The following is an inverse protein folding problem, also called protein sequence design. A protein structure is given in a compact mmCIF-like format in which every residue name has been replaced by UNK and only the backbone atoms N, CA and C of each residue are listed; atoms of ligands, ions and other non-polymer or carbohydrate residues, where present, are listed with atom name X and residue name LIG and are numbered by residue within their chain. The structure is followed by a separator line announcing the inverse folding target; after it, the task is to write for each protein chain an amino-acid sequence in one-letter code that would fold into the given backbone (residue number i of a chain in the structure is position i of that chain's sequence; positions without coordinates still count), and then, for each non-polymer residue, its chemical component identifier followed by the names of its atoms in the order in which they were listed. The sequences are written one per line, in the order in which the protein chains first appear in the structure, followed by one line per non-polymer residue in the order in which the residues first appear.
data_IF_702285290468
#
_entry.id   IF_702285290468
#
_cell.length_a   1.000
_cell.length_b   1.000
_cell.length_c   1.000
_cell.angle_alpha   90.00
_cell.angle_beta   90.00
_cell.angle_gamma   90.00
#
_symmetry.space_group_name_H-M   'P 1'
#
loop_
_entity.id
_entity.type
_entity.pdbx_description
1 polymer ?
#
# COMPACT_ATOMS: atom_id res chain seq x y z
N UNK A 1 -34.19 -21.67 -9.22
CA UNK A 1 -33.76 -21.85 -8.10
C UNK A 1 -32.20 -22.28 -8.38
N UNK A 2 -31.70 -21.94 -8.61
CA UNK A 2 -30.43 -22.51 -8.79
C UNK A 2 -29.52 -22.95 -7.78
N UNK A 3 -29.32 -24.22 -7.79
CA UNK A 3 -28.04 -25.21 -6.95
C UNK A 3 -27.23 -24.22 -6.14
N UNK A 4 -27.28 -24.02 -4.88
CA UNK A 4 -26.48 -23.47 -3.68
C UNK A 4 -25.31 -24.16 -3.62
N UNK A 5 -24.71 -25.00 -4.72
CA UNK A 5 -23.67 -26.22 -4.48
C UNK A 5 -22.78 -25.00 -3.36
N UNK A 6 -22.00 -25.72 -2.32
CA UNK A 6 -20.70 -25.22 -1.83
C UNK A 6 -19.65 -24.82 -2.30
N UNK A 7 -18.97 -23.71 -2.39
CA UNK A 7 -17.89 -23.68 -3.12
C UNK A 7 -16.58 -23.77 -2.53
N UNK A 8 -16.40 -25.01 -2.97
CA UNK A 8 -15.34 -26.17 -2.61
C UNK A 8 -13.76 -26.03 -3.51
N UNK A 9 -14.28 -25.78 -4.97
CA UNK A 9 -13.42 -25.67 -5.61
C UNK A 9 -12.14 -24.54 -5.68
N UNK A 10 -11.16 -24.76 -6.19
CA UNK A 10 -9.91 -23.44 -6.26
C UNK A 10 -10.39 -22.72 -7.70
N UNK A 11 -9.50 -22.14 -7.31
CA UNK A 11 -10.20 -20.43 -8.48
C UNK A 11 -9.82 -20.66 -10.17
N UNK A 12 -10.51 -20.78 -11.05
CA UNK A 12 -9.21 -21.21 -11.61
C UNK A 12 -8.67 -19.76 -12.80
N UNK A 13 -7.51 -19.92 -13.33
CA UNK A 13 -6.41 -19.36 -13.78
C UNK A 13 -7.31 -17.89 -14.39
N UNK A 14 -8.21 -18.10 -15.44
CA UNK A 14 -8.94 -17.23 -16.03
C UNK A 14 -9.70 -16.48 -14.66
N UNK A 15 -10.68 -16.70 -14.26
CA UNK A 15 -11.36 -15.82 -12.81
C UNK A 15 -10.16 -14.86 -12.35
N UNK A 16 -9.08 -15.58 -12.38
CA UNK A 16 -7.80 -14.73 -11.37
C UNK A 16 -7.02 -13.50 -12.52
N UNK A 17 -7.24 -13.77 -13.75
CA UNK A 17 -6.80 -12.95 -14.62
C UNK A 17 -8.08 -11.74 -14.66
N UNK A 18 -9.40 -12.33 -15.07
CA UNK A 18 -10.38 -11.56 -15.21
C UNK A 18 -10.74 -10.19 -13.70
N UNK A 19 -10.19 -10.96 -12.68
CA UNK A 19 -10.34 -10.46 -11.32
C UNK A 19 -8.95 -9.27 -11.39
N UNK A 20 -7.83 -9.66 -11.73
CA UNK A 20 -6.83 -8.48 -11.49
C UNK A 20 -6.83 -7.80 -13.09
N UNK A 21 -7.83 -7.92 -14.25
CA UNK A 21 -7.98 -7.08 -15.32
C UNK A 21 -8.85 -5.73 -14.73
N UNK A 22 -9.74 -6.15 -13.85
CA UNK A 22 -10.81 -5.52 -12.93
C UNK A 22 -10.22 -5.22 -11.68
N UNK A 23 -9.20 -5.04 -11.42
CA UNK A 23 -8.10 -4.08 -10.30
C UNK A 23 -8.28 -5.03 -8.89
N UNK A 24 -9.26 -6.44 -8.79
CA UNK A 24 -9.57 -6.85 -7.21
C UNK A 24 -8.18 -8.04 -7.01
N UNK A 25 -7.34 -7.02 -6.46
CA UNK A 25 -5.79 -7.53 -5.86
C UNK A 25 -6.15 -7.86 -4.60
N UNK A 26 -5.52 -8.79 -3.56
CA UNK A 26 -5.51 -9.18 -2.86
C UNK A 26 -4.13 -7.87 -2.02
N UNK A 27 -4.91 -6.78 -1.42
CA UNK A 27 -4.58 -6.11 -0.54
C UNK A 27 -4.24 -6.19 1.12
N UNK A 28 -3.15 -5.76 1.86
CA UNK A 28 -3.13 -6.00 3.19
C UNK A 28 -2.80 -4.00 3.24
N UNK A 29 -3.28 -3.99 4.01
CA UNK A 29 -3.19 -2.77 5.04
C UNK A 29 -2.62 -2.66 5.59
N UNK A 30 -2.36 -3.63 7.09
CA UNK A 30 -1.42 -3.37 7.59
C UNK A 30 0.08 -3.55 7.07
N UNK A 31 0.46 -4.31 6.01
CA UNK A 31 1.70 -4.11 5.07
C UNK A 31 1.78 -3.17 4.69
N UNK A 32 1.41 -2.34 4.06
CA UNK A 32 1.62 -1.19 3.52
C UNK A 32 1.76 0.16 5.20
N UNK A 33 1.01 0.03 6.33
CA UNK A 33 1.16 0.63 7.01
C UNK A 33 2.56 0.12 8.42
N UNK A 34 3.06 -0.86 7.86
CA UNK A 34 4.30 -1.44 8.81
C UNK A 34 5.45 -1.01 7.85
N UNK A 35 5.48 -1.14 6.51
CA UNK A 35 6.56 -0.70 5.70
C UNK A 35 6.69 0.96 5.74
N UNK A 36 5.54 1.56 5.48
CA UNK A 36 5.51 3.37 6.12
C UNK A 36 6.15 3.79 7.06
N UNK A 37 6.34 3.19 8.24
CA UNK A 37 6.53 2.92 9.22
C UNK A 37 7.63 3.01 9.79
N UNK A 38 8.36 1.80 9.46
CA UNK A 38 9.99 1.58 8.77
C UNK A 38 10.49 2.45 8.08
N UNK A 39 9.80 2.68 7.40
CA UNK A 39 10.88 3.80 6.13
C UNK A 39 10.78 5.01 6.74
N UNK A 40 9.75 5.10 7.33
CA UNK A 40 9.80 6.48 8.33
C UNK A 40 10.85 6.66 9.45
N UNK A 41 11.29 5.66 10.00
CA UNK A 41 11.74 5.33 11.23
C UNK A 41 13.21 5.02 10.59
N UNK A 42 13.84 4.48 9.64
CA UNK A 42 14.90 4.50 8.88
C UNK A 42 15.29 6.10 8.24
N UNK A 43 14.65 6.33 7.58
CA UNK A 43 14.60 7.61 7.10
C UNK A 43 15.08 8.69 8.00
N UNK A 44 14.15 9.13 9.27
CA UNK A 44 14.76 9.46 10.28
C UNK A 44 15.92 9.39 10.88
N UNK A 45 16.06 8.02 11.27
CA UNK A 45 17.39 7.90 11.99
C UNK A 45 18.57 7.74 11.10
N UNK A 46 18.45 7.86 9.89
CA UNK A 46 19.70 7.92 8.88
C UNK A 46 20.06 9.64 8.74
N UNK A 47 18.88 10.55 8.35
CA UNK A 47 18.82 11.92 8.32
C UNK A 47 18.73 12.87 9.58
N UNK A 48 18.71 12.03 10.45
CA UNK A 48 18.78 13.02 11.83
C UNK A 48 20.32 14.01 12.06
N UNK A 49 21.14 13.22 11.73
CA UNK A 49 22.11 14.55 12.00
C UNK A 49 21.92 15.92 10.95
N UNK A 50 21.57 15.02 9.64
CA UNK A 50 21.19 16.61 8.54
C UNK A 50 20.44 17.08 9.18
N UNK A 51 19.63 16.53 9.76
CA UNK A 51 18.50 17.67 10.67
C UNK A 51 18.93 18.34 11.33
N UNK A 52 19.88 18.03 12.29
CA UNK A 52 20.10 18.62 13.44
C UNK A 52 21.15 20.09 12.62
N UNK A 53 22.00 19.51 11.76
CA UNK A 53 22.53 21.13 11.08
C UNK A 53 21.85 21.95 10.20
N UNK A 54 20.81 21.33 9.57
CA UNK A 54 19.81 22.41 9.15
C UNK A 54 18.95 23.03 10.13
N UNK A 55 18.52 22.04 11.20
CA UNK A 55 18.25 23.31 12.44
C UNK A 55 19.05 24.46 12.67
N UNK A 56 20.50 23.93 13.04
CA UNK A 56 21.67 24.83 13.60
C UNK A 56 21.72 25.87 12.49
N UNK A 57 21.61 25.71 11.46
CA UNK A 57 22.09 26.71 10.21
C UNK A 57 20.79 27.65 9.71
N UNK A 58 19.71 27.31 10.22
CA UNK A 58 18.47 28.08 10.74
C UNK A 58 18.62 28.73 11.43
N UNK A 59 18.38 28.22 13.11
CA UNK A 59 19.10 29.42 14.07
C UNK A 59 20.07 30.45 14.28
N UNK A 60 21.00 30.15 13.59
CA UNK A 60 22.02 31.03 13.14
C UNK A 60 21.91 32.12 12.48
N UNK A 61 21.09 31.49 11.21
CA UNK A 61 20.60 32.43 10.33
C UNK A 61 19.49 33.69 10.61
N UNK A 62 18.71 33.41 11.46
CA UNK A 62 18.04 34.04 12.43
C UNK A 62 18.50 34.83 13.41
N UNK A 63 19.59 34.65 14.10
CA UNK A 63 20.76 35.36 15.14
C UNK A 63 21.50 36.52 14.35
N UNK A 64 22.22 36.13 13.07
CA UNK A 64 22.96 37.27 12.22
C UNK A 64 21.72 38.07 11.37
N UNK A 65 20.47 37.82 10.94
CA UNK A 65 19.59 38.84 10.47
C UNK A 65 19.01 39.64 11.75
N UNK A 66 19.03 39.20 12.84
CA UNK A 66 18.61 39.84 13.79
C UNK A 66 19.83 41.16 13.87
N UNK A 67 20.97 41.24 13.72
CA UNK A 67 21.79 42.18 13.42
C UNK A 67 22.07 43.03 11.99
N UNK A 68 21.01 42.56 11.31
CA UNK A 68 21.03 43.13 9.96
C UNK A 68 19.43 43.65 8.80
N UNK A 69 19.04 44.20 10.35
CA UNK A 69 17.59 44.27 10.16
C UNK A 69 17.26 45.51 9.03
N UNK A 70 18.41 46.60 8.89
CA UNK A 70 18.18 47.74 8.12
C UNK A 70 18.73 47.53 6.96
N UNK A 71 19.45 46.50 6.37
CA UNK A 71 19.78 45.75 4.84
C UNK A 71 18.68 45.51 4.38
N UNK A 72 18.17 45.91 3.32
CA UNK A 72 17.12 45.64 2.15
C UNK A 72 17.12 44.21 1.86
N UNK A 73 18.08 43.96 1.51
CA UNK A 73 18.65 42.62 1.07
C UNK A 73 18.64 41.46 2.22
N UNK A 74 18.54 42.01 3.05
CA UNK A 74 18.96 40.76 4.41
C UNK A 74 17.76 39.84 4.56
N UNK A 75 15.94 40.13 4.48
CA UNK A 75 15.01 39.54 4.21
C UNK A 75 14.92 38.37 3.14
N UNK A 76 15.44 39.03 1.76
CA UNK A 76 15.27 38.26 0.61
C UNK A 76 16.54 37.07 0.51
N UNK A 77 17.20 37.36 1.17
CA UNK A 77 18.30 36.36 1.32
C UNK A 77 17.97 34.97 2.48
N UNK A 78 17.28 35.65 3.66
CA UNK A 78 16.95 34.71 4.69
C UNK A 78 15.94 34.13 4.23
N UNK A 79 14.85 34.68 3.40
CA UNK A 79 14.06 33.53 2.64
C UNK A 79 14.33 32.73 1.99
N UNK A 80 15.34 33.08 1.41
CA UNK A 80 15.94 31.86 0.14
C UNK A 80 16.47 31.13 0.99
N UNK A 81 17.52 31.21 1.71
CA UNK A 81 18.01 30.20 2.95
C UNK A 81 16.67 28.88 3.37
N UNK A 82 15.71 29.55 3.66
CA UNK A 82 14.77 29.03 4.15
C UNK A 82 14.05 27.98 3.49
N UNK A 83 13.96 28.50 2.18
CA UNK A 83 13.25 28.15 1.50
C UNK A 83 13.75 26.87 0.80
N UNK A 84 15.07 27.15 0.80
CA UNK A 84 16.53 25.90 0.48
C UNK A 84 16.42 24.21 1.63
N UNK A 85 16.18 25.05 2.72
CA UNK A 85 16.16 24.19 4.19
C UNK A 85 15.04 23.42 3.74
N UNK A 86 13.65 24.00 3.41
CA UNK A 86 12.77 23.26 3.43
C UNK A 86 12.70 22.38 2.02
N UNK A 87 12.98 22.75 1.13
CA UNK A 87 13.01 22.06 0.01
C UNK A 87 14.09 20.14 0.18
N UNK A 88 15.12 20.87 1.05
CA UNK A 88 15.89 19.56 1.41
C UNK A 88 15.35 18.87 2.18
N UNK A 89 14.21 19.39 3.47
CA UNK A 89 13.50 18.48 4.13
C UNK A 89 12.72 17.58 3.46
N UNK A 90 11.84 18.04 2.38
CA UNK A 90 11.06 17.58 1.84
C UNK A 90 11.89 16.38 0.85
N UNK A 91 13.00 16.55 0.73
CA UNK A 91 13.69 15.86 -0.70
C UNK A 91 14.11 14.62 0.20
N UNK A 92 14.37 14.40 1.34
CA UNK A 92 15.06 13.77 2.38
C UNK A 92 14.06 13.04 3.34
N UNK A 93 12.31 13.53 2.89
CA UNK A 93 11.05 12.73 3.30
C UNK A 93 10.57 11.73 1.85
N UNK A 94 11.15 11.61 0.27
CA UNK A 94 11.12 10.88 -0.37
C UNK A 94 11.12 9.45 -0.56
N UNK A 95 11.57 9.35 0.35
CA UNK A 95 11.83 7.69 0.33
C UNK A 95 10.58 6.68 0.67
N UNK A 96 9.56 7.58 1.94
CA UNK A 96 8.71 7.24 2.48
C UNK A 96 7.90 6.72 1.21
N UNK A 97 7.45 7.81 0.75
CA UNK A 97 6.00 7.67 -0.16
C UNK A 97 6.58 6.29 -1.47
N UNK A 98 7.75 6.62 -1.69
CA UNK A 98 8.12 5.25 -2.80
C UNK A 98 7.99 3.88 -1.31
N UNK A 99 9.09 3.88 -0.50
CA UNK A 99 8.80 2.70 0.10
C UNK A 99 6.81 2.05 0.16
N UNK A 100 5.85 3.21 0.61
CA UNK A 100 4.90 2.75 0.55
C UNK A 100 4.23 2.21 -0.59
N UNK A 101 4.18 2.60 -1.81
CA UNK A 101 4.17 2.50 -3.00
C UNK A 101 4.23 1.10 -3.43
N UNK A 102 5.99 0.59 -3.11
CA UNK A 102 6.51 -0.47 -3.25
C UNK A 102 5.88 -1.87 -2.32
N UNK A 103 5.64 -1.47 -0.95
CA UNK A 103 4.74 -2.25 -0.41
C UNK A 103 3.21 -2.35 -0.83
N UNK A 104 3.08 -1.58 -1.21
CA UNK A 104 1.14 -1.62 -1.67
C UNK A 104 1.31 -2.25 -3.06
N UNK A 105 2.21 -2.69 -3.82
CA UNK A 105 2.64 -3.26 -4.73
C UNK A 105 3.01 -4.85 -4.58
N UNK A 106 3.63 -5.36 -3.43
CA UNK A 106 3.75 -6.72 -3.02
C UNK A 106 3.01 -7.83 -2.85
N UNK A 107 2.03 -7.88 -1.97
CA UNK A 107 0.74 -8.76 -2.15
C UNK A 107 -0.44 -8.85 -3.54
N UNK A 108 -0.39 -7.80 -4.35
CA UNK A 108 -1.31 -7.98 -5.55
C UNK A 108 -0.35 -7.95 -7.12
N UNK A 109 0.61 -7.48 -7.10
CA UNK A 109 1.48 -7.08 -7.93
C UNK A 109 1.04 -5.64 -8.59
N UNK A 110 1.42 -5.27 -9.88
CA UNK A 110 1.16 -3.78 -10.38
C UNK A 110 0.07 -4.39 -11.65
N UNK A 111 -0.93 -3.41 -11.53
CA UNK A 111 -2.47 -3.84 -12.44
C UNK A 111 -3.23 -2.44 -13.06
N UNK A 112 -2.90 -2.02 -13.87
CA UNK A 112 -3.46 -0.71 -14.40
C UNK A 112 -4.58 -1.00 -15.03
N UNK A 113 -6.02 -0.41 -14.17
CA UNK A 113 -7.22 -1.02 -14.55
C UNK A 113 -7.91 0.66 -14.87
N UNK A 114 -8.53 0.76 -15.98
CA UNK A 114 -9.33 1.88 -16.50
C UNK A 114 -10.33 1.62 -16.10
N UNK A 115 -10.81 0.38 -15.94
CA UNK A 115 -11.96 0.50 -15.53
C UNK A 115 -12.60 0.77 -14.82
N UNK A 116 -11.67 0.74 -13.58
CA UNK A 116 -12.00 1.14 -11.94
C UNK A 116 -12.15 3.14 -11.84
N UNK A 117 -11.52 3.71 -12.81
CA UNK A 117 -12.03 5.25 -13.08
C UNK A 117 -13.55 5.33 -13.46
N UNK A 118 -13.99 4.53 -14.07
CA UNK A 118 -15.72 4.73 -14.20
C UNK A 118 -16.53 4.65 -13.29
N UNK A 119 -17.30 6.21 -12.66
CA UNK A 119 -17.88 5.92 -11.29
C UNK A 119 -19.07 4.72 -11.74
N UNK A 120 -19.18 3.92 -10.84
CA UNK A 120 -20.35 3.14 -10.47
C UNK A 120 -20.92 3.32 -9.51
N UNK A 121 -22.38 3.56 -9.95
CA UNK A 121 -23.06 4.08 -9.60
C UNK A 121 -24.40 3.00 -8.44
N UNK A 122 -23.85 1.88 -8.82
CA UNK A 122 -24.19 0.85 -8.06
C UNK A 122 -23.55 0.29 -7.07
N UNK A 123 -22.47 0.87 -6.47
CA UNK A 123 -21.54 1.29 -5.45
C UNK A 123 -22.11 1.59 -4.41
N UNK A 124 -22.56 2.87 -4.83
CA UNK A 124 -23.43 4.11 -4.02
C UNK A 124 -24.30 4.29 -3.62
N UNK A 125 -25.09 3.09 -3.47
CA UNK A 125 -26.51 2.77 -2.59
C UNK A 125 -26.56 2.08 -1.26
N UNK A 126 -26.69 2.89 -0.19
CA UNK A 126 -26.63 2.74 0.83
C UNK A 126 -26.94 1.65 1.56
N UNK A 127 -28.32 1.23 0.73
CA UNK A 127 -28.47 -0.24 1.18
C UNK A 127 -28.26 -1.19 1.08
N UNK A 128 -26.93 -1.63 -0.25
CA UNK A 128 -25.82 -2.56 -0.14
C UNK A 128 -25.05 -2.27 0.67
N UNK A 129 -24.75 -1.25 0.95
CA UNK A 129 -23.48 -1.02 1.92
C UNK A 129 -23.85 -1.78 3.46
N UNK A 130 -24.90 -1.62 4.23
CA UNK A 130 -26.04 -1.78 5.15
C UNK A 130 -25.52 -3.44 5.02
N UNK A 131 -26.27 -4.14 3.90
CA UNK A 131 -26.63 -5.36 3.92
C UNK A 131 -25.15 -5.50 3.65
N UNK A 132 -23.36 -5.29 2.94
CA UNK A 132 -22.41 -6.07 3.43
C UNK A 132 -21.84 -5.88 4.47
N UNK A 133 -22.40 -4.89 5.79
CA UNK A 133 -22.24 -4.46 7.20
C UNK A 133 -22.54 -6.08 7.96
N UNK A 134 -23.78 -6.65 7.39
CA UNK A 134 -24.31 -7.94 8.41
C UNK A 134 -23.83 -9.04 7.96
N UNK A 135 -23.22 -9.10 6.44
CA UNK A 135 -22.49 -10.51 6.51
C UNK A 135 -21.87 -11.11 7.32
N UNK A 136 -22.20 -12.29 7.16
CA UNK A 136 -21.22 -13.30 8.24
C UNK A 136 -19.98 -13.05 8.07
N UNK A 137 -19.20 -12.35 7.11
CA UNK A 137 -17.75 -12.22 6.45
C UNK A 137 -16.97 -10.89 7.68
N UNK A 138 -18.17 -9.74 7.67
CA UNK A 138 -17.48 -8.53 8.29
C UNK A 138 -17.39 -9.07 9.55
N UNK A 139 -18.39 -10.04 10.29
CA UNK A 139 -17.88 -10.41 11.58
C UNK A 139 -16.50 -10.63 12.00
N UNK A 140 -16.47 -12.00 11.23
CA UNK A 140 -14.71 -12.15 11.30
C UNK A 140 -13.90 -11.99 11.17
N UNK A 141 -14.33 -10.20 10.25
CA UNK A 141 -12.86 -9.40 10.28
C UNK A 141 -12.94 -7.96 10.94
N UNK A 142 -14.27 -7.82 11.84
CA UNK A 142 -14.21 -7.20 13.16
C UNK A 142 -13.32 -8.06 14.43
N UNK A 143 -13.67 -9.19 14.30
CA UNK A 143 -13.28 -9.92 15.44
C UNK A 143 -11.63 -10.19 15.48
N UNK A 144 -11.10 -10.16 14.28
CA UNK A 144 -9.64 -10.02 14.06
C UNK A 144 -9.44 -8.65 14.16
N UNK A 145 -9.94 -7.74 14.04
CA UNK A 145 -9.56 -6.14 14.25
C UNK A 145 -9.49 -5.98 15.95
N UNK A 146 -10.19 -6.77 16.56
CA UNK A 146 -10.81 -6.30 17.82
C UNK A 146 -9.10 -7.11 18.95
N UNK A 147 -9.37 -8.63 18.41
CA UNK A 147 -8.21 -9.09 18.59
C UNK A 147 -6.78 -7.86 18.72
N UNK A 148 -6.17 -7.99 17.56
CA UNK A 148 -4.85 -7.28 17.18
C UNK A 148 -4.90 -5.67 17.99
N UNK A 149 -6.30 -5.36 17.91
CA UNK A 149 -6.44 -3.84 18.94
C UNK A 149 -5.88 -4.25 20.48
N UNK A 150 -6.44 -5.47 20.92
CA UNK A 150 -6.63 -5.60 22.49
C UNK A 150 -4.63 -6.15 22.43
N UNK A 151 -4.18 -6.75 21.42
CA UNK A 151 -2.83 -6.77 21.23
C UNK A 151 -2.14 -6.00 22.07
N UNK A 152 -1.89 -5.05 20.76
CA UNK A 152 -1.43 -3.47 20.43
C UNK A 152 -1.81 -2.94 21.98
N UNK A 153 -2.73 -2.78 22.58
CA UNK A 153 -2.74 -2.07 23.67
C UNK A 153 -1.87 -3.18 25.07
N UNK A 154 -2.08 -3.56 24.85
CA UNK A 154 -1.60 -4.81 25.90
C UNK A 154 0.34 -4.97 25.86
N UNK A 155 0.50 -4.34 24.41
CA UNK A 155 2.01 -4.52 24.39
C UNK A 155 2.18 -2.84 24.37
N UNK A 156 1.71 -1.78 24.30
CA UNK A 156 1.65 -0.56 24.26
C UNK A 156 1.72 -0.29 26.04
N UNK A 157 0.72 -1.29 27.02
CA UNK A 157 0.22 -0.85 28.13
C UNK A 157 1.97 -1.53 28.80
N UNK A 158 2.68 -2.46 28.53
CA UNK A 158 3.75 -3.05 29.07
C UNK A 158 4.89 -2.00 28.72
N UNK A 159 4.68 -1.58 27.45
CA UNK A 159 6.07 -0.75 26.87
C UNK A 159 5.88 0.59 28.23
N UNK A 160 4.91 0.96 27.85
CA UNK A 160 4.23 1.95 28.57
C UNK A 160 5.31 1.97 30.10
N UNK A 161 4.41 1.28 31.27
CA UNK A 161 4.73 0.62 32.01
C UNK A 161 6.27 0.42 32.68
N UNK A 162 6.89 -0.12 31.72
CA UNK A 162 8.41 -0.41 31.72
C UNK A 162 9.44 0.49 31.64
N UNK A 163 8.84 1.75 30.46
CA UNK A 163 9.42 2.74 30.62
C UNK A 163 9.31 3.77 31.75
N UNK A 164 7.82 3.65 32.38
CA UNK A 164 8.03 4.49 33.39
C UNK A 164 8.79 4.83 34.61
N UNK A 165 10.24 4.41 34.65
CA UNK A 165 10.88 4.03 36.14
C UNK A 165 11.96 4.77 34.88
N UNK A 166 12.82 4.73 34.00
CA UNK A 166 13.55 4.76 33.90
C UNK A 166 13.46 6.62 33.12
N UNK A 167 12.00 6.80 32.67
CA UNK A 167 11.87 8.08 32.65
C UNK A 167 11.56 9.30 33.74
N UNK A 168 11.41 8.23 34.79
CA UNK A 168 11.47 9.19 36.39
C UNK A 168 13.11 9.30 36.57
N UNK A 169 13.67 8.66 36.17
CA UNK A 169 15.09 9.25 36.77
C UNK A 169 15.96 9.73 35.56
N UNK A 170 15.61 10.37 34.37
CA UNK A 170 15.88 11.62 34.15
C UNK A 170 15.74 13.14 34.78
N UNK A 171 14.61 12.67 35.91
CA UNK A 171 14.78 14.39 36.74
C UNK A 171 15.67 14.50 37.00
N UNK A 172 16.76 13.49 37.42
CA UNK A 172 17.89 13.42 38.55
C UNK A 172 19.02 13.62 37.46
N UNK A 173 19.31 13.85 36.29
CA UNK A 173 20.43 13.90 35.44
C UNK A 173 20.35 15.06 34.66
N UNK A 174 22.04 15.54 34.87
CA UNK A 174 21.98 16.96 34.13
C UNK A 174 21.23 17.15 32.67
N UNK A 175 20.87 18.29 32.27
CA UNK A 175 20.44 18.44 31.13
C UNK A 175 21.00 18.26 29.84
N UNK A 176 22.65 17.60 29.68
CA UNK A 176 22.58 17.09 28.49
C UNK A 176 22.33 15.53 28.31
N UNK A 177 22.57 15.16 29.43
CA UNK A 177 22.37 13.66 29.83
C UNK A 177 20.89 13.18 29.98
N UNK A 178 20.06 14.13 30.25
CA UNK A 178 18.53 13.44 30.30
C UNK A 178 18.27 13.92 28.73
N UNK A 179 18.58 14.86 27.55
CA UNK A 179 18.60 14.89 26.36
C UNK A 179 18.84 13.08 25.92
N UNK A 180 20.08 13.28 26.10
CA UNK A 180 20.65 11.70 25.02
C UNK A 180 20.07 10.61 25.61
N UNK A 181 19.85 9.91 27.11
CA UNK A 181 19.34 8.92 27.65
C UNK A 181 17.63 9.28 27.15
N UNK A 182 16.74 10.28 27.03
CA UNK A 182 15.05 10.43 26.92
C UNK A 182 15.31 9.77 25.36
N UNK A 183 15.92 9.99 24.28
CA UNK A 183 16.20 10.11 23.10
C UNK A 183 16.38 8.63 23.12
N UNK A 184 17.66 7.89 23.37
CA UNK A 184 17.38 6.75 24.05
C UNK A 184 16.36 6.01 24.29
N UNK A 185 15.71 6.38 25.10
CA UNK A 185 14.15 5.75 25.89
C UNK A 185 13.41 5.53 24.56
N UNK A 186 13.22 6.94 23.95
CA UNK A 186 12.17 6.94 22.91
C UNK A 186 12.59 6.03 21.76
N UNK A 187 13.56 6.09 21.28
CA UNK A 187 14.27 5.03 20.28
C UNK A 187 14.02 3.43 20.29
N UNK A 188 14.36 3.15 21.65
CA UNK A 188 13.62 1.61 22.23
C UNK A 188 12.70 1.52 22.44
N UNK A 189 11.68 2.41 22.87
CA UNK A 189 10.49 2.28 22.27
C UNK A 189 9.53 2.09 21.21
N UNK A 190 10.31 3.01 19.92
CA UNK A 190 9.71 3.13 18.89
C UNK A 190 10.24 1.53 18.01
N UNK A 191 11.75 1.64 18.20
CA UNK A 191 12.00 0.21 17.51
C UNK A 191 11.47 -1.27 18.06
N UNK A 192 10.76 -1.04 19.33
CA UNK A 192 10.08 -2.49 19.44
C UNK A 192 8.26 -2.51 19.16
N UNK A 193 7.97 -0.80 19.16
CA UNK A 193 6.68 -0.94 18.90
C UNK A 193 6.49 -0.83 16.85
N UNK A 194 7.33 -0.62 16.68
CA UNK A 194 7.13 -0.80 14.67
C UNK A 194 8.04 -2.48 14.93
N UNK A 195 8.53 -2.87 15.78
CA UNK A 195 8.93 -4.70 15.69
C UNK A 195 7.71 -5.37 15.71
N UNK A 196 6.75 -4.69 16.73
CA UNK A 196 5.49 -5.34 16.82
C UNK A 196 4.72 -5.65 15.90
N UNK A 197 4.47 -4.24 15.13
CA UNK A 197 3.53 -3.78 13.88
C UNK A 197 4.42 -5.21 12.87
N UNK A 198 5.23 -4.59 12.94
CA UNK A 198 5.83 -5.44 11.84
C UNK A 198 5.65 -7.08 11.60
N UNK A 199 5.32 -7.66 13.01
CA UNK A 199 5.18 -9.16 13.51
C UNK A 199 3.39 -9.12 12.83
N UNK A 200 2.63 -7.94 13.38
CA UNK A 200 1.35 -8.17 12.80
C UNK A 200 0.94 -8.04 11.22
N UNK A 201 1.86 -7.42 10.66
CA UNK A 201 1.52 -7.26 9.33
C UNK A 201 2.47 -8.59 8.37
N UNK A 202 3.40 -9.41 9.04
CA UNK A 202 3.49 -10.49 8.84
C UNK A 202 2.79 -11.36 8.73
N UNK A 203 2.15 -11.61 9.84
CA UNK A 203 0.53 -12.86 9.87
C UNK A 203 -0.49 -12.27 9.53
N UNK A 204 -1.13 -10.90 8.70
CA UNK A 204 -1.99 -10.43 8.06
C UNK A 204 -1.86 -10.95 6.64
N UNK A 205 -0.45 -10.72 6.04
CA UNK A 205 -0.16 -10.90 4.55
C UNK A 205 -0.83 -12.48 4.33
N UNK A 206 -0.22 -13.10 4.71
CA UNK A 206 -1.10 -14.59 4.43
C UNK A 206 -2.85 -14.83 4.90
N UNK A 207 -3.57 -14.39 6.20
CA UNK A 207 -4.64 -14.21 6.03
C UNK A 207 -5.44 -13.43 4.88
N UNK A 208 -4.88 -12.34 4.20
CA UNK A 208 -5.32 -11.62 3.40
C UNK A 208 -5.39 -12.28 2.05
N UNK A 209 -4.12 -12.90 1.78
CA UNK A 209 -3.94 -13.99 1.05
C UNK A 209 -5.01 -15.49 0.85
N UNK A 210 -5.29 -15.51 1.69
CA UNK A 210 -6.17 -16.62 2.40
C UNK A 210 -7.57 -16.10 2.33
N UNK A 211 -8.04 -15.56 2.13
CA UNK A 211 -9.36 -14.83 2.40
C UNK A 211 -9.54 -14.22 1.29
N UNK A 212 -8.54 -13.44 0.05
CA UNK A 212 -8.58 -13.14 -1.22
C UNK A 212 -8.91 -14.67 -2.10
N UNK A 213 -8.35 -15.74 -1.53
CA UNK A 213 -8.25 -16.91 -2.22
C UNK A 213 -9.97 -17.52 -2.02
N UNK A 214 -10.09 -17.41 -0.58
CA UNK A 214 -11.35 -17.70 -0.38
C UNK A 214 -12.98 -17.40 -1.03
N UNK A 215 -12.52 -16.01 -1.24
CA UNK A 215 -13.86 -14.91 -1.61
C UNK A 215 -13.96 -15.39 -3.63
N UNK A 216 -12.51 -15.52 -3.53
CA UNK A 216 -12.33 -15.98 -5.60
C UNK A 216 -12.83 -17.78 -5.83
N UNK A 217 -12.83 -18.85 -4.83
CA UNK A 217 -13.65 -20.17 -4.91
C UNK A 217 -14.93 -20.03 -5.69
N UNK A 218 -14.99 -21.42 -6.70
CA UNK A 218 -15.78 -21.58 -7.60
C UNK A 218 -16.70 -22.76 -6.88
N UNK A 219 -17.65 -22.79 -7.76
CA UNK A 219 -18.57 -23.64 -7.67
C UNK A 219 -18.18 -24.89 -8.75
N UNK A 220 -18.72 -26.54 -8.42
CA UNK A 220 -17.83 -27.56 -9.41
C UNK A 220 -18.94 -26.93 -10.90
N UNK A 221 -20.20 -26.39 -10.84
CA UNK A 221 -21.09 -26.23 -12.45
C UNK A 221 -20.34 -24.62 -12.45
N UNK A 222 -19.41 -23.47 -11.51
CA UNK A 222 -19.03 -22.75 -12.59
C UNK A 222 -18.11 -23.16 -13.37
N UNK A 223 -16.89 -24.13 -12.30
CA UNK A 223 -16.12 -24.53 -13.42
C UNK A 223 -16.16 -24.99 -14.53
N UNK A 224 -17.33 -25.96 -14.70
CA UNK A 224 -18.03 -26.24 -15.79
C UNK A 224 -18.06 -25.86 -16.94
N UNK A 225 -18.53 -24.91 -16.89
CA UNK A 225 -19.54 -23.58 -17.50
C UNK A 225 -18.11 -22.41 -18.15
N UNK A 226 -16.67 -22.47 -16.97
CA UNK A 226 -16.30 -21.74 -17.90
C UNK A 226 -15.30 -22.57 -18.61
N UNK A 227 -15.22 -23.70 -18.39
CA UNK A 227 -14.51 -25.10 -19.49
C UNK A 227 -15.16 -25.25 -20.62
N UNK A 228 -16.53 -25.08 -20.44
CA UNK A 228 -17.29 -25.08 -21.85
C UNK A 228 -17.63 -23.49 -22.88
N UNK A 229 -17.29 -22.59 -21.65
CA UNK A 229 -16.98 -20.80 -22.64
C UNK A 229 -15.59 -21.20 -23.17
N UNK A 230 -14.89 -21.36 -22.71
CA UNK A 230 -13.31 -21.54 -23.04
C UNK A 230 -13.62 -22.22 -24.37
N UNK A 231 -14.10 -23.52 -24.53
CA UNK A 231 -13.75 -24.22 -25.39
C UNK A 231 -14.60 -23.42 -26.95
N UNK A 232 -16.12 -22.91 -26.42
CA UNK A 232 -16.58 -22.79 -27.71
C UNK A 232 -16.13 -21.26 -27.76
N UNK A 233 -15.51 -20.42 -27.25
CA UNK A 233 -14.71 -19.13 -27.39
C UNK A 233 -12.66 -19.59 -28.35
N UNK A 234 -12.44 -20.79 -28.28
CA UNK A 234 -11.46 -20.97 -28.98
C UNK A 234 -11.77 -21.72 -30.29
N UNK A 235 -12.97 -22.30 -30.18
CA UNK A 235 -13.77 -23.28 -31.28
C UNK A 235 -14.14 -22.04 -32.70
N UNK A 236 -15.03 -20.93 -31.93
CA UNK A 236 -15.38 -19.77 -32.88
C UNK A 236 -14.21 -18.85 -33.58
N UNK A 237 -13.42 -18.62 -32.64
CA UNK A 237 -12.06 -17.93 -33.19
C UNK A 237 -11.47 -18.79 -34.04
N UNK A 238 -11.21 -20.11 -33.81
CA UNK A 238 -10.47 -20.77 -35.05
C UNK A 238 -11.25 -20.33 -36.17
N UNK A 239 -12.59 -20.75 -36.36
CA UNK A 239 -13.48 -20.28 -37.41
C UNK A 239 -13.77 -19.57 -38.23
N UNK A 240 -13.48 -18.34 -37.46
CA UNK A 240 -13.36 -16.91 -37.76
C UNK A 240 -11.89 -16.93 -38.54
N UNK A 241 -10.78 -17.25 -37.89
CA UNK A 241 -9.34 -17.38 -38.59
C UNK A 241 -9.10 -18.14 -39.75
N UNK A 242 -9.73 -19.53 -39.19
CA UNK A 242 -10.02 -20.31 -41.31
C UNK A 242 -10.30 -19.72 -42.65
N UNK A 243 -12.19 -18.96 -41.85
CA UNK A 243 -12.67 -17.64 -43.06
C UNK A 243 -11.68 -16.64 -43.27
N UNK A 244 -10.73 -16.08 -42.70
CA UNK A 244 -10.21 -15.19 -42.80
C UNK A 244 -9.00 -15.41 -43.46
N UNK A 245 -7.98 -16.51 -43.76
CA UNK A 245 -7.39 -16.98 -44.17
C UNK A 245 -7.79 -17.17 -45.67
N UNK A 246 -8.91 -17.82 -45.32
CA UNK A 246 -9.56 -18.49 -46.95
C UNK A 246 -10.18 -17.11 -47.81
N UNK A 247 -10.56 -16.28 -47.51
CA UNK A 247 -10.97 -14.82 -48.14
C UNK A 247 -9.33 -14.06 -48.48
N UNK A 248 -8.69 -14.01 -47.57
CA UNK A 248 -7.01 -13.80 -48.24
C UNK A 248 -6.72 -14.19 -49.39
N UNK A 249 -6.77 -15.65 -49.86
CA UNK A 249 -6.39 -16.22 -50.44
C UNK A 249 -7.26 -16.56 -51.70
N UNK A 250 -8.52 -15.97 -51.72
CA UNK A 250 -9.73 -16.08 -52.96
C UNK A 250 -9.05 -14.30 -53.06
N UNK A 251 -8.53 -13.53 -53.08
CA UNK A 251 -8.27 -12.34 -53.85
C UNK A 251 -6.80 -12.02 -54.45
N UNK A 252 -6.26 -12.81 -54.40
CA UNK A 252 -4.83 -12.80 -54.98
C UNK A 252 -4.99 -13.72 -56.80
N UNK A 253 -5.74 -13.77 -57.41
CA UNK A 253 -5.73 -14.12 -58.76
C UNK A 253 -6.54 -13.31 -59.69
N UNK A 254 -5.49 -12.24 -59.58
CA UNK A 254 -5.32 -11.10 -60.70
C UNK A 254 -4.02 -11.96 -62.25
N UNK A 255 -4.54 -11.83 -62.71
CA UNK A 255 -3.58 -12.83 -64.00
C UNK A 255 -3.04 -11.43 -64.79
N UNK A 256 -1.32 -11.54 -64.23
CA UNK A 256 -0.40 -10.21 -64.56
C UNK A 256 -0.18 -10.76 -66.63
N UNK A 257 -1.19 -9.95 -67.18
CA UNK A 257 -0.47 -10.62 -68.26
C UNK A 257 0.30 -9.23 -68.63
N UNK A 258 1.94 -9.89 -68.89
CA UNK A 258 2.69 -9.11 -69.63
C UNK A 258 2.62 -8.43 -70.75
N UNK A 259 2.81 -7.21 -71.14
CA UNK A 259 3.06 -6.80 -72.67
C UNK A 259 4.40 -6.64 -72.81
N UNK A 260 4.19 -6.79 -74.20
CA UNK A 260 5.60 -6.87 -75.36
C UNK A 260 5.52 -5.33 -75.42
#
# INVERSE_FOLDING_TARGET
MAAGGDKSEKPTAQKLRKAREKGDLPRSKDLTMAVGLLASFITMGTFFPYYKTLVEESFTSVGMMAGRLDDQGALSQFLMLNVWVIIRFIITLAPIPLACIVASLVPGGWVFTVSKLKPDFKKLSPISGVKRMFSSSHYVDVGKMMLKCGIILAVLYTMVHSSLNPLLHLQRLSLSQAIHHGFGILHHVLVYFIAVIVIFALLDVPLAKFMFTKKMRMTKQEVKEEYKNTTVTRRSKAVYASFSVRWRWGRSTVPCRRPT
#
